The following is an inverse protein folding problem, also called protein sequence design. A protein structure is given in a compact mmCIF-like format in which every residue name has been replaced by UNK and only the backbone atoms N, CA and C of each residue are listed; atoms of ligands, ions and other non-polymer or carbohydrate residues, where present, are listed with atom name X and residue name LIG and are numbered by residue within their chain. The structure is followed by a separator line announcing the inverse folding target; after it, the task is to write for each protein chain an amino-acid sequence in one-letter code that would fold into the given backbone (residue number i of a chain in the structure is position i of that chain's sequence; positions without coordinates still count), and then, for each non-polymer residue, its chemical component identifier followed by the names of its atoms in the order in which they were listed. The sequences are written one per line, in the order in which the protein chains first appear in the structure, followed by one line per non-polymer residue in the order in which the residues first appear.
data_IF_528097636922
#
_entry.id   IF_528097636922
#
_cell.length_a   1.000
_cell.length_b   1.000
_cell.length_c   1.000
_cell.angle_alpha   90.00
_cell.angle_beta   90.00
_cell.angle_gamma   90.00
#
_symmetry.space_group_name_H-M   'P 1'
#
loop_
_entity.id
_entity.type
_entity.pdbx_description
1 polymer ?
#
# COMPACT_ATOMS: atom_id res chain seq x y z
N UNK A 1 -29.82 18.04 -4.12
CA UNK A 1 -30.03 16.37 -4.97
C UNK A 1 -28.93 15.75 -4.31
N UNK A 2 -29.52 14.80 -3.68
CA UNK A 2 -28.60 13.85 -2.83
C UNK A 2 -28.53 12.59 -4.26
N UNK A 3 -27.10 12.73 -4.32
CA UNK A 3 -26.11 11.68 -5.20
C UNK A 3 -25.18 10.66 -4.20
N UNK A 4 -25.63 9.47 -3.47
CA UNK A 4 -25.02 8.50 -3.61
C UNK A 4 -23.76 8.51 -3.10
N UNK A 5 -24.04 8.40 -1.47
CA UNK A 5 -22.74 7.58 -0.72
C UNK A 5 -23.15 6.49 -0.53
N UNK A 6 -22.22 5.79 -1.83
CA UNK A 6 -21.99 4.40 -1.72
C UNK A 6 -21.03 3.92 -2.41
N UNK A 7 -19.50 3.56 -1.98
CA UNK A 7 -18.11 3.20 -2.11
C UNK A 7 -17.41 4.69 -1.78
N UNK A 8 -16.34 4.21 -1.07
CA UNK A 8 -15.46 5.51 -0.85
C UNK A 8 -14.90 5.64 -1.91
N UNK A 9 -14.86 7.17 -1.83
CA UNK A 9 -13.91 8.10 -2.52
C UNK A 9 -13.05 7.28 -3.49
N UNK A 10 -13.06 7.21 -4.69
CA UNK A 10 -11.86 6.27 -5.62
C UNK A 10 -10.60 7.24 -5.09
N UNK A 11 -10.58 8.54 -4.99
CA UNK A 11 -9.24 9.92 -5.03
C UNK A 11 -8.92 9.04 -3.36
N UNK A 12 -9.75 9.32 -2.21
CA UNK A 12 -9.38 8.68 -0.83
C UNK A 12 -9.00 6.70 -0.80
N UNK A 13 -9.70 6.29 -1.39
CA UNK A 13 -8.98 4.90 -1.48
C UNK A 13 -7.51 5.19 -2.08
N UNK A 14 -7.28 5.17 -3.22
CA UNK A 14 -5.82 5.78 -3.70
C UNK A 14 -4.98 6.14 -2.91
N UNK A 15 -5.46 7.14 -2.16
CA UNK A 15 -4.56 8.08 -0.86
C UNK A 15 -4.23 6.89 0.65
N UNK A 16 -5.51 6.48 1.05
CA UNK A 16 -5.22 6.03 1.87
C UNK A 16 -4.60 4.32 1.69
N UNK A 17 -4.35 3.62 0.39
CA UNK A 17 -3.89 2.93 -0.03
C UNK A 17 -2.57 2.85 -0.58
N UNK A 18 -1.94 4.24 -0.74
CA UNK A 18 -0.36 4.66 -1.22
C UNK A 18 0.33 5.06 0.05
N UNK A 19 -0.62 5.65 1.37
CA UNK A 19 0.00 5.88 2.49
C UNK A 19 0.51 4.38 3.24
N UNK A 20 -0.55 3.73 3.13
CA UNK A 20 -0.37 2.39 4.12
C UNK A 20 1.24 1.93 3.13
N UNK A 21 1.13 1.94 2.08
CA UNK A 21 1.90 1.29 1.30
C UNK A 21 3.54 1.98 1.70
N UNK A 22 3.67 3.26 1.67
CA UNK A 22 5.12 4.34 1.92
C UNK A 22 4.86 3.85 3.52
N UNK A 23 4.43 3.46 4.19
CA UNK A 23 4.78 3.19 6.25
C UNK A 23 5.35 1.84 5.75
N UNK A 24 5.00 0.98 4.73
CA UNK A 24 5.61 -0.44 4.85
C UNK A 24 7.14 -0.43 4.19
N UNK A 25 7.18 0.41 3.13
CA UNK A 25 8.26 0.39 2.59
C UNK A 25 9.17 1.46 3.42
N UNK A 26 8.66 2.09 3.79
CA UNK A 26 10.09 2.76 5.50
C UNK A 26 10.40 1.74 5.74
N UNK A 27 9.52 0.73 6.48
CA UNK A 27 10.18 -0.22 7.42
C UNK A 27 11.83 -1.21 6.37
N UNK A 28 10.87 -1.65 5.23
CA UNK A 28 11.96 -2.08 4.03
C UNK A 28 13.05 -0.93 3.90
N UNK A 29 13.32 0.07 3.86
CA UNK A 29 14.17 0.93 3.21
C UNK A 29 15.12 0.59 5.19
N UNK A 30 14.38 0.88 6.21
CA UNK A 30 15.38 1.13 7.19
C UNK A 30 15.82 -0.49 7.23
N UNK A 31 15.50 -1.67 6.96
CA UNK A 31 16.13 -2.84 6.87
C UNK A 31 17.72 -2.97 6.08
N UNK A 32 17.19 -2.47 4.15
CA UNK A 32 17.92 -2.17 3.75
C UNK A 32 19.36 -1.16 3.41
N UNK A 33 18.85 -0.25 4.03
CA UNK A 33 19.53 1.05 3.76
C UNK A 33 20.15 1.42 5.16
N UNK A 34 19.07 1.57 6.44
CA UNK A 34 19.57 1.84 7.64
C UNK A 34 20.34 1.38 8.68
N UNK A 35 20.89 -0.18 8.34
CA UNK A 35 21.37 -0.94 8.63
C UNK A 35 20.76 -1.92 9.89
N UNK A 36 19.53 -1.60 9.98
CA UNK A 36 18.21 -2.32 10.80
C UNK A 36 18.39 -3.39 10.88
N UNK A 37 18.66 -4.57 11.82
CA UNK A 37 18.73 -6.31 11.83
C UNK A 37 17.39 -6.32 12.50
N UNK A 38 17.17 -7.52 11.58
CA UNK A 38 15.82 -8.40 11.89
C UNK A 38 15.98 -9.60 11.79
N UNK A 39 15.71 -10.72 12.84
CA UNK A 39 15.05 -11.56 12.48
C UNK A 39 14.61 -12.42 10.77
N UNK A 40 15.45 -13.38 10.41
CA UNK A 40 14.60 -13.98 9.11
C UNK A 40 13.39 -14.05 8.90
N UNK A 41 12.70 -14.37 9.43
CA UNK A 41 11.43 -14.86 9.81
C UNK A 41 10.57 -13.67 9.94
N UNK A 42 11.17 -12.15 10.57
CA UNK A 42 10.03 -10.97 10.64
C UNK A 42 11.10 -9.98 9.22
N UNK A 43 12.08 -10.56 8.25
CA UNK A 43 12.25 -9.99 7.45
C UNK A 43 11.28 -10.45 6.43
N UNK A 44 10.99 -11.50 6.01
CA UNK A 44 9.55 -12.25 5.43
C UNK A 44 7.99 -11.52 5.45
N UNK A 45 8.15 -11.52 6.75
CA UNK A 45 6.99 -11.16 6.93
C UNK A 45 6.85 -9.31 6.98
N UNK A 46 8.00 -8.73 7.04
CA UNK A 46 8.06 -7.45 6.66
C UNK A 46 7.74 -6.99 5.53
N UNK A 47 8.67 -7.97 4.19
CA UNK A 47 8.37 -7.83 2.70
C UNK A 47 6.67 -8.48 2.33
N UNK A 48 6.70 -9.01 3.04
CA UNK A 48 5.00 -9.41 2.67
C UNK A 48 3.69 -8.66 2.58
N UNK A 49 3.97 -8.14 3.84
CA UNK A 49 2.89 -7.15 4.63
C UNK A 49 3.80 -5.84 2.87
N UNK A 50 4.86 -5.30 3.03
CA UNK A 50 5.08 -4.19 1.87
C UNK A 50 3.90 -4.65 0.36
N UNK A 51 4.62 -6.03 -0.20
CA UNK A 51 3.84 -6.90 -1.37
C UNK A 51 2.45 -6.37 -0.89
N UNK A 52 1.88 -7.09 -0.23
CA UNK A 52 0.46 -7.01 -0.14
C UNK A 52 -0.21 -5.38 -0.33
N UNK A 53 0.56 -4.78 0.60
CA UNK A 53 0.10 -3.19 0.47
C UNK A 53 0.75 -1.68 -0.67
N UNK A 54 1.48 -3.08 -1.36
CA UNK A 54 1.75 -2.39 -2.64
C UNK A 54 0.55 -2.81 -4.06
N UNK A 55 0.46 -3.88 -4.00
CA UNK A 55 -0.90 -4.89 -4.98
C UNK A 55 -1.97 -4.04 -4.43
N UNK A 56 -2.16 -3.31 -2.77
CA UNK A 56 -3.80 -2.89 -2.97
C UNK A 56 -3.73 -1.38 -3.38
N UNK A 57 -2.43 -0.85 -3.11
CA UNK A 57 -1.68 0.44 -4.22
C UNK A 57 -2.33 0.21 -5.56
N UNK A 58 -1.63 -0.64 -6.27
CA UNK A 58 -1.70 -0.63 -7.39
C UNK A 58 -3.24 -1.17 -8.44
N UNK A 59 -3.96 -1.82 -6.74
CA UNK A 59 -4.87 -1.66 -7.88
C UNK A 59 -5.81 -0.64 -7.61
N UNK A 60 -6.22 -0.01 -6.50
CA UNK A 60 -7.00 1.67 -6.27
C UNK A 60 -6.03 2.73 -7.24
N UNK A 61 -4.58 2.17 -7.62
CA UNK A 61 -4.02 3.54 -8.73
C UNK A 61 -4.84 2.95 -10.13
N UNK A 62 -5.00 1.52 -10.65
CA UNK A 62 -5.71 1.12 -11.54
C UNK A 62 -7.08 1.51 -11.59
N UNK A 63 -7.82 1.17 -10.78
CA UNK A 63 -9.31 1.98 -10.51
C UNK A 63 -9.15 3.59 -10.62
N UNK A 64 -8.46 4.36 -10.27
CA UNK A 64 -8.55 5.79 -10.34
C UNK A 64 -8.37 6.26 -11.73
N UNK A 65 -7.11 5.29 -12.42
CA UNK A 65 -6.43 5.44 -13.91
C UNK A 65 -8.02 4.90 -14.71
N UNK A 66 -9.58 4.16 -14.05
CA UNK A 66 -10.16 3.76 -15.21
C UNK A 66 -9.30 2.54 -16.22
N UNK A 67 -8.31 1.59 -15.65
CA UNK A 67 -7.83 0.47 -16.79
C UNK A 67 -7.60 -0.73 -15.82
N UNK A 68 -8.66 -0.90 -14.76
CA UNK A 68 -8.84 -2.42 -14.64
C UNK A 68 -9.39 -3.26 -15.67
N UNK A 69 -8.12 -3.80 -16.27
CA UNK A 69 -8.55 -4.92 -17.22
C UNK A 69 -8.57 -6.08 -16.43
#
# INVERSE_FOLDING_TARGET
MADTSDGADPKQAYRDAYADWQRHLEGVHALLLDGNRLPPEQIKGLLNREARAKERYDAARRRLLGVEE
#
